data_IF_083180591679
#
_entry.id   IF_083180591679
#
_cell.length_a   1.000
_cell.length_b   1.000
_cell.length_c   1.000
_cell.angle_alpha   90.00
_cell.angle_beta   90.00
_cell.angle_gamma   90.00
#
_symmetry.space_group_name_H-M   'P 1'
#
loop_
_entity.id
_entity.type
_entity.pdbx_description
1 polymer ?
#
# COMPACT_ATOMS: atom_id res chain seq x y z
N UNK A 1 1.69 -0.58 19.09
CA UNK A 1 2.30 0.18 18.50
C UNK A 1 0.99 0.47 17.27
N UNK A 2 0.51 1.86 17.50
CA UNK A 2 -0.38 2.06 16.78
C UNK A 2 -0.07 3.02 15.48
N UNK A 3 0.17 1.94 14.65
CA UNK A 3 0.39 2.41 13.08
C UNK A 3 -0.63 3.15 12.05
N UNK A 4 -0.64 4.19 12.40
CA UNK A 4 -1.72 4.88 12.13
C UNK A 4 -1.65 4.99 10.56
N UNK A 5 -2.54 4.41 9.16
CA UNK A 5 -2.66 4.12 8.14
C UNK A 5 -2.74 5.78 7.99
N UNK A 6 -1.55 6.39 6.35
CA UNK A 6 -1.54 8.00 6.29
C UNK A 6 -2.78 8.06 5.29
N UNK A 7 -4.45 7.31 5.38
CA UNK A 7 -5.58 7.29 4.50
C UNK A 7 -5.49 9.15 4.14
N UNK A 8 -5.44 9.88 4.83
CA UNK A 8 -5.26 11.73 4.44
C UNK A 8 -4.94 12.03 3.41
N UNK A 9 -3.50 11.28 2.78
CA UNK A 9 -2.85 11.64 1.76
C UNK A 9 -2.84 10.49 0.74
N UNK A 10 -4.12 9.98 0.71
CA UNK A 10 -4.81 8.96 -0.36
C UNK A 10 -4.54 9.82 -1.66
N UNK A 11 -5.57 10.89 -2.07
CA UNK A 11 -5.47 11.11 -2.77
C UNK A 11 -4.24 11.64 -3.63
N UNK A 12 -3.61 12.07 -2.90
CA UNK A 12 -2.00 12.43 -3.35
C UNK A 12 -1.45 11.58 -3.79
N UNK A 13 -1.29 10.11 -2.94
CA UNK A 13 -0.75 9.51 -3.26
C UNK A 13 -1.16 8.49 -4.80
N UNK A 14 -2.50 8.71 -5.32
CA UNK A 14 -3.28 8.20 -6.24
C UNK A 14 -3.05 9.32 -7.72
N UNK A 15 -3.10 10.50 -7.02
CA UNK A 15 -2.63 11.59 -8.15
C UNK A 15 -0.84 11.46 -8.60
N UNK A 16 -0.24 11.07 -7.72
CA UNK A 16 0.94 10.75 -7.99
C UNK A 16 1.41 9.61 -9.03
N UNK A 17 0.27 8.84 -8.93
CA UNK A 17 0.54 7.31 -9.05
C UNK A 17 -0.11 7.57 -11.20
N UNK A 18 -1.33 8.45 -11.28
CA UNK A 18 -1.82 8.50 -12.33
C UNK A 18 -1.05 9.54 -13.18
N UNK A 19 0.07 10.50 -12.58
CA UNK A 19 1.10 11.25 -13.10
C UNK A 19 2.47 10.62 -13.87
N UNK A 20 3.09 9.71 -12.93
CA UNK A 20 3.46 8.87 -13.48
C UNK A 20 3.54 7.67 -14.26
N UNK A 21 2.11 7.40 -14.32
CA UNK A 21 2.11 6.30 -15.66
C UNK A 21 1.34 7.25 -16.86
N UNK A 22 0.76 8.52 -16.80
CA UNK A 22 0.54 9.44 -18.15
C UNK A 22 2.43 9.39 -19.01
N UNK A 23 2.95 9.83 -17.69
CA UNK A 23 4.30 10.05 -18.29
C UNK A 23 5.22 8.85 -19.00
N UNK A 24 4.64 7.68 -18.33
CA UNK A 24 5.76 6.43 -18.68
C UNK A 24 4.55 5.70 -20.28
N UNK A 25 3.81 6.50 -20.47
CA UNK A 25 2.55 5.78 -21.64
C UNK A 25 2.87 6.71 -23.10
N UNK A 26 3.11 8.04 -22.49
CA UNK A 26 2.87 9.25 -23.69
C UNK A 26 4.08 8.81 -25.00
N UNK A 27 4.92 7.60 -24.92
CA UNK A 27 5.54 7.26 -26.15
C UNK A 27 4.81 6.35 -26.90
N UNK A 28 3.72 5.99 -26.32
CA UNK A 28 3.02 4.86 -27.00
C UNK A 28 1.24 5.25 -27.70
N UNK A 29 1.26 6.68 -27.47
CA UNK A 29 -0.19 7.31 -27.74
C UNK A 29 -1.08 6.89 -27.27
N UNK A 30 -0.97 6.40 -25.92
CA UNK A 30 -2.07 6.07 -24.88
C UNK A 30 -2.85 6.96 -24.70
N UNK A 31 -4.33 6.26 -24.59
CA UNK A 31 -5.73 7.19 -24.19
C UNK A 31 -5.44 7.79 -23.14
N UNK A 32 -5.99 8.97 -22.55
CA UNK A 32 -5.97 9.43 -21.30
C UNK A 32 -6.85 8.14 -20.34
N UNK A 33 -5.78 8.57 -19.03
CA UNK A 33 -5.85 7.37 -17.73
C UNK A 33 -7.23 7.61 -17.35
N UNK A 34 -8.13 6.19 -17.50
CA UNK A 34 -9.08 6.34 -16.46
C UNK A 34 -8.72 5.66 -15.23
N UNK A 35 -9.33 6.38 -14.29
CA UNK A 35 -8.85 6.27 -12.44
C UNK A 35 -9.65 5.74 -11.72
N UNK A 36 -9.73 4.26 -11.41
CA UNK A 36 -10.48 3.84 -10.56
C UNK A 36 -9.76 3.59 -9.05
N UNK A 37 -10.58 4.40 -7.89
CA UNK A 37 -9.79 4.43 -6.86
C UNK A 37 -10.50 2.73 -6.09
N UNK A 38 -9.60 2.70 -4.77
CA UNK A 38 -9.80 1.76 -3.99
C UNK A 38 -10.46 2.13 -2.60
N UNK A 39 -11.08 1.31 -1.77
CA UNK A 39 -11.55 2.57 -0.37
C UNK A 39 -10.25 2.29 0.38
N UNK A 40 -9.89 3.17 0.93
CA UNK A 40 -8.78 3.47 2.06
C UNK A 40 -8.33 2.78 2.57
N UNK A 41 -9.23 1.69 3.18
CA UNK A 41 -9.30 1.04 4.18
C UNK A 41 -9.70 0.21 4.13
N UNK A 42 -9.52 -1.27 4.24
CA UNK A 42 -10.63 -2.46 5.11
C UNK A 42 -10.63 -3.29 3.23
N UNK A 43 -9.40 -2.77 2.21
CA UNK A 43 -9.43 -3.08 0.74
C UNK A 43 -9.06 -4.23 0.42
N UNK A 44 -8.37 -4.82 1.42
CA UNK A 44 -6.97 -6.17 0.91
C UNK A 44 -7.91 -7.47 1.38
N UNK A 45 -8.31 -7.95 0.59
CA UNK A 45 -9.67 -9.27 1.13
C UNK A 45 -8.35 -10.82 1.00
N UNK A 46 -7.19 -10.61 1.47
CA UNK A 46 -6.05 -11.57 1.62
C UNK A 46 -4.63 -11.13 2.47
N UNK A 47 -4.66 -11.41 3.52
CA UNK A 47 -3.32 -10.91 4.75
C UNK A 47 -2.20 -12.40 4.47
N UNK A 48 -1.31 -12.03 5.04
CA UNK A 48 -0.64 -12.56 5.58
C UNK A 48 0.68 -12.02 6.42
N UNK A 49 1.07 -13.19 7.38
CA UNK A 49 1.59 -12.18 8.30
C UNK A 49 2.48 -13.75 8.91
N UNK A 50 3.65 -13.26 9.54
CA UNK A 50 4.39 -13.61 10.34
C UNK A 50 3.81 -14.64 11.64
N UNK A 51 4.11 -15.45 12.30
CA UNK A 51 3.77 -15.62 13.61
C UNK A 51 5.36 -15.67 14.60
N UNK A 52 5.01 -14.76 15.55
CA UNK A 52 5.97 -15.03 16.96
C UNK A 52 5.24 -15.17 17.65
N UNK A 53 6.57 -15.72 18.86
CA UNK A 53 6.35 -16.72 20.03
C UNK A 53 7.27 -15.56 20.88
N UNK A 54 6.44 -15.17 21.71
CA UNK A 54 6.67 -14.28 23.14
C UNK A 54 6.57 -15.34 24.36
N UNK A 55 7.58 -15.77 25.18
CA UNK A 55 7.27 -16.35 26.24
C UNK A 55 5.92 -17.66 25.70
N UNK A 56 4.79 -17.73 26.19
CA UNK A 56 3.56 -18.17 26.05
C UNK A 56 2.39 -17.79 25.35
N UNK A 57 2.99 -16.76 24.49
CA UNK A 57 1.89 -15.76 23.32
C UNK A 57 2.70 -15.74 22.56
N UNK A 58 1.59 -15.96 21.59
CA UNK A 58 1.59 -15.77 20.08
C UNK A 58 1.07 -14.36 19.13
N UNK A 59 1.76 -13.35 18.39
CA UNK A 59 1.28 -12.39 17.54
C UNK A 59 1.78 -12.74 15.90
N UNK A 60 1.03 -12.10 15.37
CA UNK A 60 0.89 -11.79 14.00
C UNK A 60 1.83 -11.06 14.14
N UNK A 61 3.05 -10.69 13.25
CA UNK A 61 3.74 -9.65 12.41
C UNK A 61 4.17 -9.18 11.45
N UNK A 62 4.30 -8.20 11.01
CA UNK A 62 4.97 -7.86 9.86
C UNK A 62 6.43 -7.35 9.70
N UNK A 63 7.16 -6.99 8.79
CA UNK A 63 8.57 -6.29 9.31
C UNK A 63 8.53 -4.64 8.24
N UNK A 64 9.30 -4.39 8.59
CA UNK A 64 9.73 -3.14 8.11
C UNK A 64 10.34 -2.95 6.71
N UNK A 65 9.75 -2.73 5.99
CA UNK A 65 10.56 -2.96 4.48
C UNK A 65 12.23 -2.33 4.39
N UNK A 66 12.56 -1.63 4.71
CA UNK A 66 13.57 -1.00 4.81
C UNK A 66 14.86 -1.37 5.42
N UNK A 67 14.51 -1.69 6.59
CA UNK A 67 15.86 -2.08 7.65
C UNK A 67 15.33 -4.04 7.82
N UNK A 68 14.29 -4.27 7.54
CA UNK A 68 13.51 -5.89 7.43
C UNK A 68 13.86 -6.48 8.98
N UNK A 69 13.55 -5.09 9.91
CA UNK A 69 13.09 -5.55 11.84
C UNK A 69 11.69 -5.03 11.59
N UNK A 70 11.55 -6.05 13.20
CA UNK A 70 9.72 -6.44 13.36
C UNK A 70 8.98 -5.06 13.62
#
# INVERSE_FOLDING_TARGET
>A
MQNSLPTQTYQSQLNEKTERLQKMMAPFNAPNVEVFSSPEQHYRMRAEFRIWHEQDALYHIMFDQETKQR
#
